data_IF_059136596581
#
_entry.id   IF_059136596581
#
_cell.length_a   1.000
_cell.length_b   1.000
_cell.length_c   1.000
_cell.angle_alpha   90.00
_cell.angle_beta   90.00
_cell.angle_gamma   90.00
#
_symmetry.space_group_name_H-M   'P 1'
#
loop_
_entity.id
_entity.type
_entity.pdbx_description
1 polymer ?
#
# COMPACT_ATOMS: atom_id res chain seq x y z
N UNK A 1 15.90 18.63 8.18
CA UNK A 1 15.64 18.37 6.97
C UNK A 1 16.16 19.42 6.23
N UNK A 2 16.48 20.78 6.00
CA UNK A 2 17.17 21.69 5.45
C UNK A 2 18.50 21.22 5.30
N UNK A 3 18.70 21.34 6.65
CA UNK A 3 20.75 20.73 6.75
C UNK A 3 20.59 19.32 6.14
N UNK A 4 19.57 18.37 5.60
CA UNK A 4 19.96 17.39 5.33
C UNK A 4 19.75 17.08 3.29
N UNK A 5 19.44 18.68 3.48
CA UNK A 5 18.96 18.95 1.58
C UNK A 5 18.06 19.12 0.89
N UNK A 6 16.88 18.82 1.83
CA UNK A 6 15.59 19.56 1.29
C UNK A 6 15.10 20.53 1.39
N UNK A 7 14.51 21.42 -0.11
CA UNK A 7 14.39 22.86 0.16
C UNK A 7 13.00 22.78 0.79
N UNK A 8 13.08 24.09 1.34
CA UNK A 8 12.08 24.49 2.28
C UNK A 8 11.04 24.79 1.86
N UNK A 9 10.63 24.55 0.25
CA UNK A 9 9.48 24.84 -0.53
C UNK A 9 9.08 22.84 -0.98
N UNK A 10 9.85 21.81 0.16
CA UNK A 10 8.97 20.37 -0.54
C UNK A 10 9.04 20.11 1.47
N UNK A 11 8.96 21.19 2.38
CA UNK A 11 8.57 20.98 3.60
C UNK A 11 7.23 21.19 3.74
N UNK A 12 6.66 19.99 4.44
CA UNK A 12 5.30 20.06 4.25
C UNK A 12 5.46 19.78 6.04
N UNK A 13 4.16 21.07 6.96
CA UNK A 13 4.33 21.28 7.95
C UNK A 13 2.75 20.64 8.45
N UNK A 14 2.53 19.61 9.63
CA UNK A 14 1.23 18.80 9.78
C UNK A 14 0.79 19.61 11.11
N UNK A 15 0.32 20.27 11.58
CA UNK A 15 -0.40 20.66 13.21
C UNK A 15 -0.97 19.61 13.75
N UNK A 16 -0.77 19.11 14.95
CA UNK A 16 -2.14 18.48 15.51
C UNK A 16 -2.30 18.91 17.33
N UNK A 17 -3.25 18.80 17.87
CA UNK A 17 -3.57 18.81 19.33
C UNK A 17 -3.58 17.72 20.04
N UNK A 18 -3.39 17.25 21.31
CA UNK A 18 -4.07 16.27 21.77
C UNK A 18 -4.76 16.96 22.84
N UNK A 19 -6.19 16.71 23.21
CA UNK A 19 -7.24 17.51 23.68
C UNK A 19 -8.06 16.01 24.77
N UNK A 20 -8.21 16.84 25.60
CA UNK A 20 -9.43 15.61 26.63
C UNK A 20 -10.38 16.51 26.78
N UNK A 21 -11.37 16.06 27.61
CA UNK A 21 -11.99 16.50 28.67
C UNK A 21 -11.31 16.51 29.63
N UNK A 22 -11.86 18.09 30.63
CA UNK A 22 -11.28 18.23 32.03
C UNK A 22 -11.51 16.70 32.98
N UNK A 23 -9.98 16.27 33.74
CA UNK A 23 -10.67 15.03 34.61
C UNK A 23 -10.92 13.80 33.87
N UNK A 24 -10.92 13.69 32.76
CA UNK A 24 -10.83 12.62 31.93
C UNK A 24 -9.09 12.62 31.63
N UNK A 25 -8.73 10.66 31.47
CA UNK A 25 -7.31 10.22 31.29
C UNK A 25 -7.24 10.38 29.74
N UNK A 26 -7.84 9.87 28.76
CA UNK A 26 -8.22 9.64 26.97
C UNK A 26 -7.69 11.06 26.43
N UNK A 27 -6.81 11.17 25.97
CA UNK A 27 -6.52 12.02 24.95
C UNK A 27 -7.07 11.49 23.41
N UNK A 28 -7.05 13.00 22.57
CA UNK A 28 -7.83 12.55 21.46
C UNK A 28 -6.90 13.48 20.35
N UNK A 29 -6.05 13.19 19.64
CA UNK A 29 -5.30 13.92 18.68
C UNK A 29 -6.48 14.53 17.56
N UNK A 30 -6.02 15.71 17.32
CA UNK A 30 -7.15 16.64 16.10
C UNK A 30 -5.96 17.18 15.29
N UNK A 31 -6.12 17.05 13.58
CA UNK A 31 -5.08 18.00 13.09
C UNK A 31 -5.75 19.03 12.95
N UNK A 32 -5.07 20.34 12.80
CA UNK A 32 -5.28 21.66 12.73
C UNK A 32 -4.68 22.42 11.42
N UNK A 33 -5.03 23.34 11.11
CA UNK A 33 -4.49 24.02 10.08
C UNK A 33 -3.56 25.26 10.86
N UNK A 34 -3.06 26.08 9.98
CA UNK A 34 -2.15 27.04 10.25
C UNK A 34 -3.02 28.39 10.26
N UNK A 35 -4.04 28.52 9.32
CA UNK A 35 -5.42 29.39 9.51
C UNK A 35 -6.06 29.34 10.65
N UNK A 36 -6.31 28.28 11.29
CA UNK A 36 -7.05 27.95 12.53
C UNK A 36 -6.29 28.63 13.46
N UNK A 37 -4.99 28.31 13.43
CA UNK A 37 -3.94 28.67 14.62
C UNK A 37 -3.96 30.08 14.68
N UNK A 38 -3.80 30.87 13.55
CA UNK A 38 -3.70 32.37 13.39
C UNK A 38 -4.78 32.52 13.97
N UNK A 39 -6.06 32.03 13.50
CA UNK A 39 -7.34 33.15 14.12
C UNK A 39 -7.85 32.64 15.49
N UNK A 40 -6.82 31.45 15.97
CA UNK A 40 -7.53 31.63 17.38
C UNK A 40 -8.92 30.91 17.16
N UNK A 41 -9.33 30.21 16.21
CA UNK A 41 -10.32 29.33 16.11
C UNK A 41 -10.64 28.09 17.03
N UNK A 42 -10.58 27.93 18.51
CA UNK A 42 -11.09 27.35 19.33
C UNK A 42 -12.54 26.55 19.54
N UNK A 43 -13.64 27.41 18.70
CA UNK A 43 -14.51 26.54 18.79
C UNK A 43 -14.71 25.50 17.59
N UNK A 44 -13.95 25.79 15.89
CA UNK A 44 -14.05 24.61 15.24
C UNK A 44 -12.87 23.76 15.60
N UNK A 45 -12.15 23.85 16.64
CA UNK A 45 -11.53 22.89 16.78
C UNK A 45 -11.95 21.87 18.38
N UNK A 46 -12.92 22.23 19.37
CA UNK A 46 -13.70 21.95 19.99
C UNK A 46 -14.61 21.08 18.97
N UNK A 47 -15.24 21.71 18.20
CA UNK A 47 -16.27 20.77 17.49
C UNK A 47 -15.47 19.26 17.18
N UNK A 48 -14.75 19.57 16.37
CA UNK A 48 -13.68 18.63 16.06
C UNK A 48 -13.25 17.56 16.80
N UNK A 49 -12.83 17.75 18.34
CA UNK A 49 -12.58 16.68 19.38
C UNK A 49 -13.73 16.22 19.78
N UNK A 50 -14.57 17.13 19.94
CA UNK A 50 -16.30 16.39 20.48
C UNK A 50 -16.38 15.02 19.33
N UNK A 51 -16.97 15.49 17.97
CA UNK A 51 -17.21 14.46 17.05
C UNK A 51 -16.37 13.27 16.75
N UNK A 52 -14.40 13.41 16.86
CA UNK A 52 -13.84 12.61 17.05
C UNK A 52 -13.88 11.80 18.10
N UNK A 53 -14.23 12.04 19.38
CA UNK A 53 -13.75 11.87 20.83
C UNK A 53 -15.40 10.57 20.96
N UNK A 54 -16.69 11.15 20.30
CA UNK A 54 -17.76 10.58 20.66
C UNK A 54 -17.29 8.87 19.22
N UNK A 55 -16.61 9.46 18.19
CA UNK A 55 -16.65 8.62 17.41
C UNK A 55 -15.45 7.50 17.94
N UNK A 56 -14.85 7.69 18.38
CA UNK A 56 -13.79 6.89 19.03
C UNK A 56 -14.36 5.90 20.80
N UNK A 57 -15.66 6.79 21.15
CA UNK A 57 -15.81 6.48 22.43
C UNK A 57 -16.80 6.21 22.54
N UNK A 58 -17.64 6.13 21.90
CA UNK A 58 -19.62 6.40 21.89
C UNK A 58 -20.08 7.79 22.40
N UNK A 59 -19.64 8.26 23.35
CA UNK A 59 -19.97 9.33 23.69
C UNK A 59 -19.55 10.89 23.30
N UNK A 60 -20.06 11.82 23.57
CA UNK A 60 -19.45 13.24 23.31
C UNK A 60 -19.57 14.09 25.25
N UNK A 61 -19.21 15.15 25.48
CA UNK A 61 -19.87 15.95 26.76
C UNK A 61 -19.69 17.59 26.28
N UNK A 62 -20.46 17.32 25.22
CA UNK A 62 -20.51 18.93 24.40
C UNK A 62 -21.42 19.24 25.13
N UNK A 63 -22.61 18.99 25.12
CA UNK A 63 -23.49 19.16 25.87
C UNK A 63 -24.07 19.73 27.11
N UNK A 64 -23.01 19.09 27.84
CA UNK A 64 -22.74 19.08 29.39
C UNK A 64 -21.55 20.72 29.55
N UNK A 65 -21.57 21.10 28.38
CA UNK A 65 -20.58 22.00 28.75
C UNK A 65 -18.99 21.31 28.72
N UNK A 66 -18.78 20.20 29.07
CA UNK A 66 -17.06 19.97 30.03
C UNK A 66 -16.41 20.60 29.17
N UNK A 67 -15.43 21.40 30.06
CA UNK A 67 -14.33 21.79 29.56
C UNK A 67 -13.34 21.21 28.60
N UNK A 68 -12.34 21.44 27.79
CA UNK A 68 -11.76 20.71 27.19
C UNK A 68 -10.38 21.38 27.40
N UNK A 69 -9.43 20.69 27.60
CA UNK A 69 -7.70 21.23 27.94
C UNK A 69 -7.34 20.51 27.03
N UNK A 70 -6.08 21.50 26.52
CA UNK A 70 -4.40 20.89 25.45
C UNK A 70 -3.86 20.68 26.38
N UNK A 71 -3.48 19.49 26.05
CA UNK A 71 -2.25 18.53 26.56
C UNK A 71 -1.01 18.89 25.55
N UNK A 72 -0.56 18.43 24.46
CA UNK A 72 0.10 18.88 23.98
C UNK A 72 -0.16 19.55 22.64
N UNK A 73 0.85 20.03 21.91
CA UNK A 73 0.77 20.80 20.41
C UNK A 73 2.02 20.01 19.74
N UNK A 74 1.43 19.26 18.67
CA UNK A 74 2.40 18.76 17.67
C UNK A 74 2.55 19.07 16.47
N UNK A 75 4.18 19.41 15.85
CA UNK A 75 4.03 19.70 14.88
C UNK A 75 4.85 18.07 13.99
N UNK A 76 4.49 17.86 13.00
CA UNK A 76 5.01 17.42 12.61
C UNK A 76 5.54 17.61 10.81
N UNK A 77 7.12 17.52 10.61
CA UNK A 77 7.70 18.26 9.38
C UNK A 77 7.88 17.28 8.25
N UNK A 78 6.96 16.98 7.20
CA UNK A 78 7.19 16.25 6.11
C UNK A 78 8.72 16.55 5.24
N UNK A 79 9.71 16.42 4.74
CA UNK A 79 10.57 16.63 3.46
C UNK A 79 10.02 15.55 2.50
N UNK A 80 9.40 16.05 1.24
CA UNK A 80 9.11 15.86 0.15
C UNK A 80 10.08 14.94 -0.66
N UNK A 81 10.04 13.95 -0.70
CA UNK A 81 11.30 13.12 -1.25
C UNK A 81 10.76 13.55 -2.58
N UNK A 82 11.58 12.83 -3.82
CA UNK A 82 11.18 12.65 -5.09
C UNK A 82 10.91 11.01 -5.47
N UNK A 83 9.67 11.10 -6.02
CA UNK A 83 9.05 9.08 -5.74
C UNK A 83 9.94 8.81 -7.16
N UNK A 84 9.94 7.24 -6.59
CA UNK A 84 10.03 6.84 -7.88
C UNK A 84 9.51 6.40 -9.08
N UNK A 85 9.56 7.15 -10.25
CA UNK A 85 8.85 7.19 -11.66
C UNK A 85 8.93 5.54 -11.80
N UNK A 86 7.89 4.82 -12.53
CA UNK A 86 7.86 3.32 -12.47
C UNK A 86 7.21 3.15 -14.11
N UNK A 87 9.03 2.97 -14.59
CA UNK A 87 8.65 2.64 -16.27
C UNK A 87 7.54 1.27 -16.73
N UNK A 88 6.66 1.65 -17.19
CA UNK A 88 5.70 1.18 -17.81
C UNK A 88 6.01 0.36 -18.67
N UNK A 89 6.07 -1.14 -19.12
CA UNK A 89 6.62 -1.90 -20.40
C UNK A 89 4.81 -1.53 -21.13
N UNK A 90 5.38 -1.95 -22.23
CA UNK A 90 4.64 -2.00 -23.91
C UNK A 90 4.85 -3.68 -23.20
N UNK A 91 3.04 -4.12 -23.84
CA UNK A 91 2.31 -5.34 -23.91
C UNK A 91 3.30 -6.07 -25.25
N UNK A 92 3.53 -6.95 -24.66
CA UNK A 92 4.67 -8.36 -25.61
C UNK A 92 3.62 -9.14 -25.95
N UNK A 93 2.76 -9.46 -25.31
CA UNK A 93 2.02 -10.66 -25.90
C UNK A 93 1.62 -11.66 -24.80
N UNK A 94 1.07 -12.61 -24.56
CA UNK A 94 0.91 -13.87 -23.47
C UNK A 94 1.90 -14.76 -23.66
N UNK A 95 2.93 -14.76 -24.69
CA UNK A 95 3.58 -16.46 -24.85
C UNK A 95 5.14 -16.04 -23.87
N UNK A 96 5.22 -16.90 -22.70
CA UNK A 96 6.45 -16.51 -22.21
C UNK A 96 7.33 -17.04 -22.84
N UNK A 97 7.59 -18.07 -23.83
CA UNK A 97 8.64 -18.71 -24.47
C UNK A 97 9.82 -18.00 -24.36
N UNK A 98 10.13 -16.80 -24.45
CA UNK A 98 11.27 -16.33 -24.74
C UNK A 98 11.82 -16.32 -23.89
N UNK A 99 11.31 -16.34 -22.24
CA UNK A 99 11.81 -16.54 -20.89
C UNK A 99 11.86 -17.91 -20.54
N UNK A 100 11.63 -18.82 -20.98
CA UNK A 100 11.35 -20.22 -20.75
C UNK A 100 13.10 -20.62 -21.17
N UNK A 101 13.69 -21.38 -19.68
CA UNK A 101 14.75 -21.43 -19.23
C UNK A 101 15.11 -23.23 -19.97
N UNK A 102 14.00 -23.77 -19.28
CA UNK A 102 14.63 -25.17 -19.08
C UNK A 102 13.59 -25.83 -18.12
N UNK A 103 12.85 -27.38 -18.45
CA UNK A 103 11.80 -28.27 -17.54
C UNK A 103 12.92 -28.75 -16.43
N UNK A 104 12.23 -29.26 -15.10
CA UNK A 104 12.98 -29.45 -13.58
C UNK A 104 12.15 -30.54 -13.30
N UNK A 105 12.46 -30.96 -12.89
CA UNK A 105 11.14 -32.25 -11.98
C UNK A 105 11.39 -31.72 -10.48
N UNK A 106 10.08 -31.36 -10.65
CA UNK A 106 10.26 -30.97 -8.26
C UNK A 106 9.06 -31.72 -7.85
N UNK A 107 8.79 -32.60 -6.74
CA UNK A 107 7.77 -33.04 -6.07
C UNK A 107 6.28 -32.06 -5.60
N UNK A 108 5.89 -32.34 -6.14
CA UNK A 108 3.98 -31.62 -6.21
C UNK A 108 3.57 -32.69 -5.00
N UNK A 109 3.58 -31.89 -3.74
CA UNK A 109 2.80 -32.41 -2.37
C UNK A 109 1.42 -32.92 -2.61
N UNK A 110 0.46 -31.75 -3.62
CA UNK A 110 -0.65 -32.58 -3.83
C UNK A 110 -0.63 -34.02 -4.53
N UNK A 111 -0.51 -33.59 -5.34
CA UNK A 111 -0.40 -35.11 -6.08
C UNK A 111 0.62 -35.97 -5.46
N UNK A 112 1.09 -36.09 -4.77
CA UNK A 112 2.44 -37.09 -4.30
C UNK A 112 3.18 -37.60 -5.11
N UNK A 113 3.75 -36.49 -6.15
CA UNK A 113 4.87 -37.52 -7.28
C UNK A 113 5.53 -36.28 -7.56
N UNK A 114 6.60 -36.72 -8.07
CA UNK A 114 7.48 -35.61 -9.10
C UNK A 114 6.98 -35.52 -10.45
N UNK A 115 6.64 -34.34 -10.93
CA UNK A 115 6.15 -33.88 -11.86
C UNK A 115 7.76 -33.13 -12.38
N UNK A 116 7.71 -33.36 -14.03
CA UNK A 116 7.91 -32.16 -14.72
C UNK A 116 7.94 -30.68 -15.06
N UNK A 117 8.34 -29.97 -14.52
CA UNK A 117 7.56 -28.39 -14.58
C UNK A 117 8.79 -27.37 -15.31
N UNK A 118 8.05 -26.35 -16.40
CA UNK A 118 8.79 -25.34 -16.88
C UNK A 118 9.21 -24.35 -15.84
N UNK A 119 10.42 -23.84 -16.35
CA UNK A 119 11.10 -22.91 -15.85
C UNK A 119 11.70 -22.19 -16.67
N UNK A 120 10.74 -20.39 -15.80
CA UNK A 120 11.54 -19.23 -16.65
C UNK A 120 11.91 -18.36 -15.97
N UNK A 121 12.68 -17.62 -16.48
CA UNK A 121 13.71 -16.28 -16.36
C UNK A 121 12.62 -14.80 -16.06
N UNK A 122 12.71 -15.02 -14.76
CA UNK A 122 12.01 -13.48 -14.21
C UNK A 122 12.30 -12.49 -15.39
N UNK A 123 13.60 -12.17 -14.95
CA UNK A 123 14.28 -10.96 -15.48
C UNK A 123 13.56 -11.11 -17.39
N UNK A 124 12.98 -12.26 -17.81
CA UNK A 124 13.16 -11.84 -19.47
C UNK A 124 11.57 -11.59 -19.75
N UNK A 125 10.32 -12.08 -18.26
CA UNK A 125 9.00 -11.86 -18.53
C UNK A 125 8.75 -10.16 -18.95
N UNK A 126 7.71 -10.01 -19.72
CA UNK A 126 7.35 -9.01 -19.88
C UNK A 126 5.65 -8.93 -19.84
N UNK A 127 5.63 -7.74 -20.09
CA UNK A 127 4.22 -7.63 -19.46
C UNK A 127 2.84 -7.48 -20.58
N UNK A 128 2.19 -8.65 -20.49
CA UNK A 128 1.37 -9.53 -20.74
C UNK A 128 0.99 -10.92 -20.62
N UNK A 129 2.60 -11.33 -20.33
CA UNK A 129 3.38 -12.85 -20.69
C UNK A 129 2.32 -13.60 -19.59
N UNK A 130 1.72 -14.66 -19.60
CA UNK A 130 1.18 -15.31 -18.89
C UNK A 130 1.85 -16.71 -18.50
N UNK A 131 2.13 -17.38 -17.38
CA UNK A 131 2.64 -18.31 -17.12
C UNK A 131 1.49 -19.27 -16.14
N UNK A 132 1.37 -20.83 -17.01
CA UNK A 132 0.30 -21.32 -16.47
C UNK A 132 0.75 -22.36 -15.37
N UNK A 133 0.27 -22.48 -14.49
CA UNK A 133 0.99 -23.66 -13.26
C UNK A 133 0.31 -24.88 -13.74
N UNK A 134 1.70 -25.68 -13.43
CA UNK A 134 2.56 -25.82 -12.39
C UNK A 134 3.93 -25.51 -12.97
N UNK A 135 4.43 -24.66 -12.71
CA UNK A 135 5.79 -23.21 -13.38
C UNK A 135 6.92 -23.11 -12.17
N UNK A 136 7.56 -22.51 -12.32
CA UNK A 136 8.53 -21.75 -11.56
C UNK A 136 9.50 -20.87 -12.45
N UNK A 137 9.01 -19.44 -11.65
CA UNK A 137 10.27 -18.49 -12.04
C UNK A 137 11.57 -17.88 -11.46
N UNK A 138 12.49 -18.23 -12.05
CA UNK A 138 13.48 -17.69 -11.40
C UNK A 138 13.88 -16.16 -11.33
N UNK A 139 14.37 -15.21 -10.16
CA UNK A 139 14.50 -14.22 -9.85
C UNK A 139 16.15 -14.16 -9.43
N UNK A 140 16.77 -13.13 -9.37
CA UNK A 140 17.95 -13.11 -8.51
C UNK A 140 18.16 -13.36 -7.25
N UNK A 141 17.04 -12.38 -6.91
CA UNK A 141 17.26 -13.30 -5.11
C UNK A 141 15.45 -13.74 -4.46
N UNK A 142 15.07 -13.83 -5.40
CA UNK A 142 13.79 -15.25 -5.08
C UNK A 142 12.75 -16.05 -6.02
N UNK A 143 11.95 -17.00 -5.87
CA UNK A 143 11.92 -18.22 -6.81
C UNK A 143 10.29 -17.97 -6.31
N UNK A 144 9.41 -17.99 -7.58
CA UNK A 144 7.75 -18.02 -7.91
C UNK A 144 7.37 -19.11 -7.77
N UNK A 145 6.65 -20.08 -7.45
CA UNK A 145 5.49 -21.40 -7.44
C UNK A 145 4.71 -20.84 -8.02
N UNK A 146 4.58 -21.30 -9.27
CA UNK A 146 2.84 -21.56 -9.67
C UNK A 146 2.50 -22.44 -9.42
N UNK A 147 1.76 -22.94 -7.94
CA UNK A 147 0.93 -24.15 -8.29
C UNK A 147 0.15 -24.78 -10.12
N UNK A 148 -0.66 -25.88 -9.73
CA UNK A 148 -1.39 -26.59 -10.67
C UNK A 148 -2.45 -25.68 -11.11
N UNK A 149 -3.36 -25.33 -10.08
CA UNK A 149 -4.81 -24.74 -10.23
C UNK A 149 -4.92 -22.62 -10.17
N UNK A 150 -3.25 -22.29 -10.56
CA UNK A 150 -3.20 -21.11 -10.42
C UNK A 150 -2.63 -20.33 -12.34
N UNK A 151 -3.07 -19.53 -12.46
CA UNK A 151 -2.02 -18.61 -13.67
C UNK A 151 -1.59 -17.68 -12.95
N UNK A 152 -0.05 -17.16 -13.36
CA UNK A 152 0.50 -16.11 -13.30
C UNK A 152 0.02 -14.64 -14.72
N UNK A 153 -0.05 -13.70 -14.22
CA UNK A 153 -0.32 -12.42 -15.48
C UNK A 153 0.89 -11.64 -15.10
N UNK A 154 1.81 -10.94 -16.13
CA UNK A 154 3.01 -9.95 -15.66
C UNK A 154 2.08 -8.78 -16.55
N UNK A 155 1.84 -7.48 -15.33
CA UNK A 155 1.30 -6.46 -15.68
C UNK A 155 2.29 -5.49 -15.95
N UNK A 156 1.61 -4.10 -16.40
CA UNK A 156 2.74 -3.06 -16.54
C UNK A 156 3.47 -2.36 -16.65
N UNK A 157 4.11 -3.27 -15.27
CA UNK A 157 4.68 -2.62 -14.00
C UNK A 157 5.98 -3.48 -14.04
N UNK A 158 5.99 -4.65 -14.55
CA UNK A 158 6.51 -5.67 -14.41
C UNK A 158 6.23 -6.67 -13.21
N UNK A 159 4.95 -6.37 -12.73
CA UNK A 159 4.59 -7.13 -11.51
C UNK A 159 3.90 -8.08 -11.95
N UNK A 160 3.84 -8.94 -10.71
CA UNK A 160 3.26 -10.50 -10.86
C UNK A 160 2.18 -10.98 -9.90
N UNK A 161 1.05 -10.88 -10.92
CA UNK A 161 -0.34 -11.40 -10.44
C UNK A 161 -0.94 -12.70 -10.56
N UNK A 162 -0.81 -13.25 -9.57
CA UNK A 162 -1.02 -14.96 -9.20
C UNK A 162 -2.68 -14.90 -9.10
N UNK A 163 -3.25 -15.94 -9.60
CA UNK A 163 -4.66 -16.01 -9.80
C UNK A 163 -5.22 -17.53 -10.22
N UNK A 164 -6.34 -18.05 -9.56
CA UNK A 164 -6.79 -18.87 -9.72
C UNK A 164 -7.57 -19.29 -11.14
N UNK A 165 -6.81 -19.89 -11.93
CA UNK A 165 -7.74 -20.43 -13.42
C UNK A 165 -8.60 -19.95 -13.84
N UNK A 166 -9.92 -20.21 -12.51
CA UNK A 166 -11.48 -20.17 -12.70
C UNK A 166 -11.63 -18.27 -12.72
N UNK A 167 -10.61 -17.37 -12.28
CA UNK A 167 -10.72 -16.11 -11.88
C UNK A 167 -9.76 -15.77 -13.88
N UNK A 168 -9.97 -16.28 -14.18
CA UNK A 168 -9.12 -15.54 -15.42
C UNK A 168 -9.51 -14.59 -16.59
N UNK A 169 -10.82 -14.68 -16.86
CA UNK A 169 -11.13 -13.52 -17.39
C UNK A 169 -11.52 -12.17 -16.22
N UNK A 170 -11.86 -12.46 -15.35
CA UNK A 170 -11.75 -11.25 -14.25
C UNK A 170 -10.39 -10.70 -14.19
N UNK A 171 -9.50 -11.24 -14.17
CA UNK A 171 -8.27 -11.02 -13.77
C UNK A 171 -7.35 -10.20 -14.92
N UNK A 172 -7.74 -11.04 -16.37
CA UNK A 172 -7.37 -10.28 -17.46
C UNK A 172 -7.94 -8.93 -18.05
N UNK A 173 -9.09 -8.58 -17.77
CA UNK A 173 -9.93 -7.66 -17.96
C UNK A 173 -9.27 -6.37 -17.08
N UNK A 174 -8.83 -6.69 -15.71
CA UNK A 174 -8.35 -5.64 -15.43
C UNK A 174 -6.99 -5.29 -14.90
N UNK A 175 -6.61 -6.19 -15.29
CA UNK A 175 -4.48 -5.83 -15.57
C UNK A 175 -4.26 -5.07 -16.87
N UNK A 176 -4.96 -6.03 -18.30
CA UNK A 176 -4.55 -5.88 -19.49
C UNK A 176 -5.05 -4.31 -19.67
N UNK A 177 -5.97 -3.79 -19.20
CA UNK A 177 -6.66 -2.52 -19.46
C UNK A 177 -5.87 -1.24 -18.73
#
# INVERSE_FOLDING_TARGET
>A
LVSEGIPQNRIAHIFSLDLRYVKQYHEVNIEITSQEIKRADFDSMAKRFHKKHNALFGYSLEEEQTPVELINLRIMCIGQTAKPKFQLDAYDGEDPSKAHKKSRRIYLSPQKRFEAVDVFDGARLRFGNRIVGPAVIEQVNTTTFVAPEFSLLVDKFGSYTMYLKTREEEVEKRILN
#
